data_IF_592959168786
#
_entry.id   IF_592959168786
#
_cell.length_a   1.000
_cell.length_b   1.000
_cell.length_c   1.000
_cell.angle_alpha   90.00
_cell.angle_beta   90.00
_cell.angle_gamma   90.00
#
_symmetry.space_group_name_H-M   'P 1'
#
loop_
_entity.id
_entity.type
_entity.pdbx_description
1 polymer ?
#
# COMPACT_ATOMS: atom_id res chain seq x y z
N UNK A 1 17.40 -7.03 8.66
CA UNK A 1 18.13 -6.55 7.63
C UNK A 1 18.93 -6.10 7.62
N UNK A 2 19.24 -5.25 8.81
CA UNK A 2 20.42 -4.54 9.50
C UNK A 2 21.45 -5.45 9.52
N UNK A 3 21.19 -6.27 10.31
CA UNK A 3 22.27 -7.86 10.51
C UNK A 3 22.43 -8.22 9.43
N UNK A 4 21.99 -8.00 8.46
CA UNK A 4 22.42 -9.17 7.10
C UNK A 4 23.43 -8.15 6.36
N UNK A 5 22.62 -6.97 6.40
CA UNK A 5 23.75 -5.87 5.90
C UNK A 5 25.12 -5.78 6.55
N UNK A 6 25.40 -5.83 7.60
CA UNK A 6 26.75 -5.99 8.54
C UNK A 6 27.19 -7.62 8.28
N UNK A 7 26.54 -8.37 7.87
CA UNK A 7 27.35 -10.16 7.93
C UNK A 7 28.18 -9.71 6.59
N UNK A 8 27.01 -9.26 5.27
CA UNK A 8 27.83 -8.90 3.48
C UNK A 8 29.17 -7.70 4.11
N UNK A 9 29.31 -7.09 5.01
CA UNK A 9 30.43 -6.10 4.91
C UNK A 9 31.77 -6.70 5.95
N UNK A 10 31.52 -7.70 6.98
CA UNK A 10 31.94 -8.37 7.22
C UNK A 10 33.01 -9.53 6.94
N UNK A 11 34.10 -8.71 6.74
CA UNK A 11 35.55 -9.66 5.74
C UNK A 11 36.03 -11.01 6.52
N UNK A 12 35.52 -11.04 8.00
CA UNK A 12 35.99 -12.44 8.69
C UNK A 12 34.84 -13.13 8.13
N UNK A 13 33.99 -13.14 7.76
CA UNK A 13 32.85 -13.99 7.55
C UNK A 13 33.06 -14.59 5.92
N UNK A 14 33.57 -15.70 5.65
CA UNK A 14 33.96 -16.40 4.23
C UNK A 14 32.12 -16.14 3.49
N UNK A 15 32.17 -16.37 2.11
CA UNK A 15 30.85 -16.33 1.21
C UNK A 15 30.27 -17.79 1.42
N UNK A 16 31.23 -18.70 1.73
CA UNK A 16 30.19 -19.79 2.23
C UNK A 16 29.57 -20.05 3.94
N UNK A 17 30.02 -19.15 5.08
CA UNK A 17 29.01 -19.43 5.62
C UNK A 17 27.98 -18.49 5.39
N UNK A 18 28.16 -17.24 4.61
CA UNK A 18 26.65 -16.40 4.08
C UNK A 18 25.77 -17.04 3.15
N UNK A 19 26.09 -18.09 2.23
CA UNK A 19 25.45 -18.84 1.99
C UNK A 19 24.86 -19.73 2.61
N UNK A 20 25.35 -20.76 3.35
CA UNK A 20 24.61 -21.20 4.67
C UNK A 20 23.34 -20.50 5.63
N UNK A 21 24.08 -19.08 6.17
CA UNK A 21 23.42 -18.61 7.13
C UNK A 21 21.95 -17.87 6.68
N UNK A 22 22.12 -17.61 5.11
CA UNK A 22 20.78 -16.65 4.42
C UNK A 22 20.68 -17.57 3.57
N UNK A 23 20.76 -19.10 3.26
CA UNK A 23 20.25 -19.39 1.74
C UNK A 23 20.95 -19.18 0.57
N UNK A 24 21.44 -18.07 0.65
CA UNK A 24 22.01 -17.61 -0.87
C UNK A 24 22.44 -18.76 -1.61
N UNK A 25 21.81 -18.36 -3.00
CA UNK A 25 22.78 -18.49 -4.35
C UNK A 25 23.08 -17.66 -5.58
N UNK A 26 23.82 -17.59 -6.25
CA UNK A 26 24.02 -17.02 -6.99
C UNK A 26 23.16 -16.98 -8.81
N UNK A 27 22.86 -16.63 -9.37
CA UNK A 27 22.05 -16.27 -10.58
C UNK A 27 23.32 -15.57 -11.64
N UNK A 28 22.59 -15.26 -13.13
CA UNK A 28 23.03 -14.97 -13.95
C UNK A 28 23.14 -13.31 -13.50
N UNK A 29 22.07 -12.70 -13.20
CA UNK A 29 22.20 -11.28 -12.51
C UNK A 29 22.79 -10.95 -11.27
N UNK A 30 23.07 -11.76 -10.52
CA UNK A 30 22.99 -11.03 -9.02
C UNK A 30 24.16 -12.77 -8.39
N UNK A 31 25.21 -12.02 -7.69
CA UNK A 31 26.35 -12.78 -7.31
C UNK A 31 26.92 -12.26 -5.85
N UNK A 32 26.94 -13.07 -5.04
CA UNK A 32 27.33 -12.59 -3.39
C UNK A 32 28.59 -11.84 -3.30
N UNK A 33 29.71 -12.41 -4.24
CA UNK A 33 31.28 -12.04 -3.96
C UNK A 33 30.74 -10.19 -4.84
N UNK A 34 30.27 -9.69 -5.70
CA UNK A 34 30.10 -8.47 -6.49
C UNK A 34 28.84 -7.86 -5.21
N UNK A 35 28.01 -8.57 -4.74
CA UNK A 35 26.98 -7.60 -3.69
C UNK A 35 28.29 -7.36 -2.42
N UNK A 36 28.79 -8.11 -1.49
CA UNK A 36 29.76 -7.97 -0.45
C UNK A 36 30.63 -6.90 -0.87
N UNK A 37 31.18 -6.97 -1.98
CA UNK A 37 32.70 -5.59 -2.88
C UNK A 37 31.72 -4.83 -3.09
N UNK A 38 30.78 -4.83 -3.25
CA UNK A 38 29.48 -3.03 -3.72
C UNK A 38 29.30 -2.39 -1.83
N UNK A 39 28.88 -3.83 -1.36
CA UNK A 39 28.56 -3.06 0.18
C UNK A 39 30.00 -3.00 0.71
N UNK A 40 30.90 -3.29 0.96
CA UNK A 40 32.08 -3.41 1.57
C UNK A 40 33.05 -1.95 1.07
N UNK A 41 32.55 -1.59 -0.17
CA UNK A 41 33.22 0.27 -0.72
C UNK A 41 32.38 1.15 -0.80
N UNK A 42 31.62 0.82 -0.03
CA UNK A 42 30.12 2.04 0.36
C UNK A 42 30.55 2.66 1.51
N UNK A 43 30.56 3.93 1.57
CA UNK A 43 30.87 4.62 2.51
C UNK A 43 29.51 4.86 3.88
N UNK A 44 28.26 4.91 3.30
CA UNK A 44 27.23 4.14 3.95
C UNK A 44 26.41 2.72 3.14
N UNK A 45 26.65 2.00 3.91
CA UNK A 45 26.36 0.38 2.93
C UNK A 45 24.88 0.52 3.70
N UNK A 46 24.77 0.73 5.08
CA UNK A 46 23.27 0.77 5.71
C UNK A 46 22.23 2.02 5.12
N UNK A 47 22.66 2.81 4.54
CA UNK A 47 21.53 4.16 4.18
C UNK A 47 20.51 3.47 3.19
N UNK A 48 20.58 2.29 2.06
CA UNK A 48 19.44 2.29 1.06
C UNK A 48 18.42 1.19 1.78
N UNK A 49 18.87 1.00 3.63
CA UNK A 49 17.51 0.22 4.39
C UNK A 49 16.36 1.34 4.27
N UNK A 50 15.55 1.49 4.00
CA UNK A 50 14.51 2.30 4.28
C UNK A 50 13.09 1.01 4.27
N UNK A 51 12.36 1.62 5.08
CA UNK A 51 10.62 1.04 4.82
C UNK A 51 10.28 1.26 3.39
N UNK A 52 9.42 -0.25 3.28
CA UNK A 52 8.85 -0.12 1.76
C UNK A 52 7.67 -1.16 1.90
N UNK A 53 6.29 0.18 1.60
CA UNK A 53 5.52 -0.72 1.39
C UNK A 53 5.03 -2.17 1.12
N UNK A 54 5.06 -3.25 1.48
CA UNK A 54 5.04 -4.41 1.39
C UNK A 54 3.90 -5.05 0.82
N UNK A 55 2.93 -4.78 1.88
CA UNK A 55 1.46 -5.17 1.11
C UNK A 55 0.42 -4.37 2.09
N UNK A 56 -0.98 -4.13 1.90
CA UNK A 56 -1.51 -3.01 2.28
C UNK A 56 -1.73 -3.24 3.94
N UNK A 57 -1.09 -1.81 4.52
CA UNK A 57 -0.72 -1.58 5.59
C UNK A 57 0.35 -2.37 6.75
N UNK A 58 1.34 -2.97 5.76
CA UNK A 58 2.05 -4.00 6.53
C UNK A 58 3.81 -3.07 5.56
N UNK A 59 4.22 -2.31 6.05
CA UNK A 59 5.30 -1.79 5.73
C UNK A 59 6.18 -2.29 6.15
N UNK A 60 7.50 -2.73 5.60
CA UNK A 60 8.53 -3.35 6.25
C UNK A 60 9.96 -3.00 5.23
N UNK A 61 10.95 -3.17 6.53
CA UNK A 61 12.88 -2.36 6.07
C UNK A 61 12.83 -3.48 5.18
N UNK A 62 13.18 -2.82 4.19
CA UNK A 62 13.65 -3.45 2.60
C UNK A 62 14.93 -2.73 2.43
N UNK A 63 15.68 -3.53 1.49
CA UNK A 63 16.81 -2.97 1.17
C UNK A 63 17.05 -2.34 -0.40
N UNK A 64 17.43 -1.07 -0.49
CA UNK A 64 16.77 -1.00 -1.41
C UNK A 64 17.98 -0.45 -2.66
N UNK A 65 18.57 -1.77 -2.87
CA UNK A 65 19.56 -1.41 -3.88
C UNK A 65 19.66 -2.85 -4.72
N UNK A 66 20.40 -2.78 -5.51
CA UNK A 66 21.12 -3.58 -6.48
C UNK A 66 21.49 -5.21 -5.80
N UNK A 67 22.43 -4.87 -4.47
CA UNK A 67 22.92 -6.02 -3.55
C UNK A 67 21.68 -7.02 -2.80
N UNK A 68 20.75 -6.68 -2.85
CA UNK A 68 19.59 -7.22 -2.35
C UNK A 68 18.08 -7.10 -3.00
N UNK A 69 18.29 -6.73 -4.32
CA UNK A 69 16.79 -6.16 -4.85
C UNK A 69 17.16 -6.77 -6.36
N UNK A 70 16.25 -7.34 -7.13
CA UNK A 70 17.18 -7.94 -8.46
C UNK A 70 16.33 -6.64 -9.65
N UNK A 71 15.70 -5.12 -9.19
CA UNK A 71 15.26 -4.45 -10.17
C UNK A 71 14.66 -3.31 -9.29
N UNK A 72 15.41 -2.59 -8.18
CA UNK A 72 15.21 -1.12 -7.55
C UNK A 72 14.76 -0.49 -9.03
N UNK A 73 13.95 0.29 -9.08
CA UNK A 73 13.12 1.35 -9.78
C UNK A 73 13.64 2.69 -9.16
N UNK A 74 14.84 2.97 -9.33
CA UNK A 74 15.37 4.16 -9.37
C UNK A 74 14.39 5.80 -9.00
N UNK A 75 13.01 5.53 -9.86
CA UNK A 75 12.24 6.91 -9.86
C UNK A 75 11.88 6.91 -8.26
N UNK A 76 11.68 5.61 -7.80
CA UNK A 76 11.15 5.53 -5.96
C UNK A 76 12.13 6.05 -5.28
N UNK A 77 13.66 5.64 -5.41
CA UNK A 77 14.51 6.34 -4.68
C UNK A 77 14.21 8.28 -4.94
N UNK A 78 14.73 8.62 -5.90
CA UNK A 78 14.41 10.11 -6.31
C UNK A 78 12.73 10.45 -5.83
N UNK A 79 11.64 10.06 -5.97
CA UNK A 79 10.35 10.81 -5.76
C UNK A 79 9.89 10.50 -4.58
N UNK A 80 10.38 9.36 -3.80
CA UNK A 80 9.52 9.01 -2.91
C UNK A 80 10.36 8.45 -1.86
N UNK A 81 11.33 8.06 -1.84
CA UNK A 81 12.49 7.47 -0.61
C UNK A 81 12.80 8.87 -0.04
N UNK A 82 12.55 8.55 1.34
CA UNK A 82 13.00 10.01 2.04
C UNK A 82 12.18 11.46 1.34
N UNK A 83 11.48 11.43 0.49
CA UNK A 83 10.78 12.76 0.47
C UNK A 83 9.06 12.30 0.88
N UNK A 84 8.78 13.61 1.10
CA UNK A 84 7.43 13.57 1.97
C UNK A 84 6.18 13.88 0.25
N UNK A 85 5.92 12.15 -0.01
CA UNK A 85 5.09 12.27 -1.30
C UNK A 85 4.33 11.18 -1.18
N UNK A 86 3.35 10.84 -2.03
CA UNK A 86 1.93 10.32 -1.53
C UNK A 86 2.73 9.92 -3.35
N UNK A 87 2.04 8.68 -3.13
CA UNK A 87 1.98 7.89 -4.74
C UNK A 87 0.70 6.62 -4.58
N UNK A 88 0.01 7.23 -5.60
CA UNK A 88 -0.83 6.09 -6.45
C UNK A 88 -1.05 5.01 -7.03
N UNK A 89 -1.06 3.77 -6.25
CA UNK A 89 -0.53 1.99 -6.72
C UNK A 89 -2.49 2.01 -7.37
N UNK A 90 -1.82 1.65 -8.29
CA UNK A 90 -2.73 0.77 -8.90
C UNK A 90 -2.50 -0.43 -9.90
N UNK A 91 -2.98 -1.35 -10.55
CA UNK A 91 -2.72 -2.49 -11.31
C UNK A 91 -3.16 -2.34 -12.59
N UNK A 92 -2.72 -2.41 -13.74
CA UNK A 92 -2.88 -2.46 -14.77
C UNK A 92 -3.90 -3.19 -15.96
N UNK A 93 -3.34 -4.41 -15.15
CA UNK A 93 -4.46 -5.72 -15.58
C UNK A 93 -4.41 -6.58 -13.99
N UNK A 94 -5.48 -7.45 -13.92
CA UNK A 94 -5.48 -8.12 -12.46
C UNK A 94 -6.04 -9.54 -13.22
N UNK A 95 -5.60 -10.17 -12.52
CA UNK A 95 -6.18 -12.00 -12.54
C UNK A 95 -6.53 -12.05 -11.53
N UNK A 96 -7.04 -11.23 -10.75
CA UNK A 96 -8.38 -11.37 -9.69
C UNK A 96 -9.48 -11.36 -10.24
N UNK A 97 -10.71 -11.89 -10.23
CA UNK A 97 -12.39 -11.77 -10.70
C UNK A 97 -12.53 -10.20 -10.89
N UNK A 98 -12.63 -9.29 -9.60
CA UNK A 98 -12.84 -7.88 -9.35
C UNK A 98 -11.76 -7.11 -9.16
N UNK A 99 -11.95 -5.87 -9.84
CA UNK A 99 -11.31 -5.06 -9.24
C UNK A 99 -11.30 -3.99 -7.64
N UNK A 100 -10.10 -3.92 -7.09
CA UNK A 100 -10.16 -3.27 -6.12
C UNK A 100 -8.40 -2.92 -6.24
N UNK A 101 -7.68 -2.78 -6.74
CA UNK A 101 -6.12 -3.01 -6.54
C UNK A 101 -5.84 -1.00 -7.14
N UNK A 102 -6.31 -0.78 -5.79
CA UNK A 102 -6.13 1.01 -5.69
C UNK A 102 -6.00 1.18 -3.88
N UNK A 103 -4.49 1.91 -4.04
CA UNK A 103 -3.88 1.95 -3.17
C UNK A 103 -3.42 3.24 -2.52
N UNK A 104 -3.03 4.66 -1.87
CA UNK A 104 -2.16 5.68 -1.21
C UNK A 104 -1.21 4.83 -0.69
N UNK A 105 -0.10 5.05 -0.62
CA UNK A 105 1.18 4.72 0.65
C UNK A 105 1.87 6.36 0.09
N UNK A 106 3.09 6.43 1.69
CA UNK A 106 3.75 6.95 1.47
C UNK A 106 5.57 6.68 1.43
N UNK A 107 5.68 5.25 1.48
CA UNK A 107 6.80 4.66 0.96
C UNK A 107 7.03 4.36 -0.15
N UNK A 108 8.24 3.71 -0.62
CA UNK A 108 7.83 3.04 -2.30
C UNK A 108 7.95 1.68 -1.44
N UNK A 109 6.97 1.47 -2.91
CA UNK A 109 5.86 0.46 -2.80
C UNK A 109 6.53 -0.87 -3.61
N UNK A 110 6.55 -2.04 -3.29
CA UNK A 110 6.70 -3.38 -3.29
C UNK A 110 6.25 -3.52 -4.46
N UNK A 111 5.96 -4.20 -5.76
CA UNK A 111 5.64 -4.61 -7.05
C UNK A 111 4.21 -5.23 -6.31
N UNK A 112 4.27 -6.28 -5.74
CA UNK A 112 2.88 -7.08 -5.08
C UNK A 112 2.21 -6.43 -3.85
N UNK A 113 2.75 -5.02 -3.72
CA UNK A 113 1.80 -4.31 -2.80
C UNK A 113 -0.04 -4.56 -2.52
N UNK A 114 -0.85 -4.02 -3.74
CA UNK A 114 -1.95 -4.14 -4.03
C UNK A 114 -2.27 -5.73 -4.80
N UNK A 115 -1.02 -6.84 -5.37
CA UNK A 115 -1.28 -7.49 -6.50
C UNK A 115 -0.87 -8.39 -5.44
N UNK A 116 -1.37 -9.87 -5.57
CA UNK A 116 -1.32 -11.11 -5.80
C UNK A 116 -0.64 -12.05 -6.16
N UNK A 117 -1.49 -12.31 -7.54
CA UNK A 117 -1.69 -13.27 -8.69
C UNK A 117 0.11 -12.69 -9.39
N UNK A 118 0.55 -13.77 -10.22
CA UNK A 118 1.72 -14.04 -10.47
C UNK A 118 1.76 -12.79 -11.95
N UNK A 119 0.80 -12.46 -12.41
CA UNK A 119 0.05 -12.05 -14.20
C UNK A 119 0.54 -10.33 -13.69
N UNK A 120 0.08 -9.84 -12.23
CA UNK A 120 -0.41 -8.42 -11.92
C UNK A 120 1.07 -8.11 -11.34
N UNK A 121 0.70 -6.51 -11.76
CA UNK A 121 1.92 -5.70 -10.48
C UNK A 121 1.44 -4.46 -10.42
N UNK A 122 1.28 -3.65 -9.05
CA UNK A 122 1.21 -2.22 -8.67
C UNK A 122 2.18 -1.36 -9.89
N UNK A 123 1.90 -0.34 -10.11
CA UNK A 123 2.63 0.21 -10.67
C UNK A 123 2.43 1.85 -9.53
N UNK A 124 3.00 2.65 -9.61
CA UNK A 124 3.33 3.91 -8.66
C UNK A 124 2.84 4.74 -9.31
N UNK A 125 1.99 5.51 -9.01
CA UNK A 125 2.04 7.18 -9.67
C UNK A 125 2.47 8.45 -8.48
N UNK A 126 3.46 8.60 -8.23
CA UNK A 126 4.36 9.66 -7.02
C UNK A 126 2.92 10.92 -7.37
N UNK A 127 2.83 11.45 -6.65
CA UNK A 127 1.73 12.79 -6.72
C UNK A 127 2.88 14.10 -7.39
N UNK A 128 4.28 14.04 -6.64
CA UNK A 128 5.22 14.91 -6.50
C UNK A 128 6.35 14.57 -7.71
N UNK A 129 6.97 14.87 -8.22
CA UNK A 129 8.50 14.86 -8.63
C UNK A 129 9.39 15.56 -8.26
N UNK A 130 10.72 15.02 -7.52
CA UNK A 130 11.51 16.06 -7.14
C UNK A 130 12.82 15.77 -8.18
N UNK A 131 13.38 17.53 -7.97
CA UNK A 131 14.62 17.27 -8.97
C UNK A 131 16.23 17.06 -8.03
N UNK A 132 17.24 17.65 -8.84
CA UNK A 132 18.48 16.83 -7.98
C UNK A 132 18.84 18.00 -6.83
N UNK A 133 18.01 19.24 -6.90
CA UNK A 133 18.24 20.40 -5.79
C UNK A 133 17.24 19.74 -4.93
N UNK A 134 16.36 18.78 -4.72
CA UNK A 134 14.99 18.67 -4.39
C UNK A 134 13.96 19.89 -4.17
N UNK A 135 13.97 20.65 -5.46
CA UNK A 135 12.82 21.65 -5.65
C UNK A 135 11.63 20.11 -6.51
N UNK A 136 10.26 20.78 -5.72
CA UNK A 136 9.26 20.41 -5.87
C UNK A 136 7.91 19.83 -6.79
N UNK A 137 7.84 19.29 -7.74
CA UNK A 137 7.27 19.56 -9.45
C UNK A 137 5.89 18.47 -8.78
N UNK A 138 4.37 19.36 -9.60
CA UNK A 138 3.60 17.80 -9.20
C UNK A 138 3.58 17.08 -10.66
N UNK A 139 3.18 16.20 -10.49
CA UNK A 139 3.63 14.70 -11.84
C UNK A 139 1.77 15.12 -12.25
N UNK A 140 1.59 15.94 -12.81
CA UNK A 140 0.59 15.98 -14.03
C UNK A 140 0.94 16.93 -15.02
N UNK A 141 0.53 15.92 -15.90
CA UNK A 141 1.10 16.81 -17.28
C UNK A 141 0.15 18.03 -17.50
N UNK A 142 0.96 18.97 -18.23
CA UNK A 142 0.85 20.13 -18.50
C UNK A 142 -0.72 19.85 -19.30
N UNK A 143 -0.87 19.23 -20.28
CA UNK A 143 -2.34 19.09 -21.45
C UNK A 143 -3.65 18.84 -19.83
N UNK A 144 -3.15 17.50 -18.88
CA UNK A 144 -4.22 17.61 -18.32
C UNK A 144 -4.58 18.41 -17.11
N UNK A 145 -3.76 19.31 -16.93
CA UNK A 145 -3.68 20.63 -15.90
C UNK A 145 -4.42 21.78 -16.59
N UNK A 146 -4.35 21.59 -17.59
CA UNK A 146 -5.10 22.90 -18.42
C UNK A 146 -6.40 22.48 -19.27
N UNK A 147 -6.67 21.32 -18.98
CA UNK A 147 -7.76 20.85 -18.91
C UNK A 147 -8.68 20.39 -17.94
N UNK A 148 -8.03 20.09 -17.03
CA UNK A 148 -9.10 21.02 -15.39
C UNK A 148 -9.35 22.50 -15.26
N UNK A 149 -8.07 23.41 -15.32
CA UNK A 149 -8.68 24.50 -14.86
C UNK A 149 -9.17 25.24 -16.43
N UNK A 150 -9.51 24.72 -16.96
CA UNK A 150 -10.40 25.14 -18.54
C UNK A 150 -12.10 24.12 -17.52
N UNK A 151 -12.02 23.38 -17.39
CA UNK A 151 -12.86 22.62 -17.20
C UNK A 151 -14.10 23.40 -15.63
N UNK A 152 -13.07 23.50 -14.57
CA UNK A 152 -13.64 24.41 -13.05
C UNK A 152 -12.49 25.62 -13.12
N UNK A 153 -13.68 26.84 -12.48
CA UNK A 153 -13.41 27.74 -12.37
C UNK A 153 -12.52 27.99 -10.90
N UNK A 154 -11.57 26.95 -10.92
CA UNK A 154 -10.63 27.10 -9.38
C UNK A 154 -9.41 25.89 -9.86
N UNK A 155 -8.07 26.39 -9.15
CA UNK A 155 -7.38 26.02 -10.06
C UNK A 155 -6.96 24.43 -8.57
N UNK A 156 -7.44 23.49 -8.74
CA UNK A 156 -7.48 22.75 -7.54
C UNK A 156 -5.79 22.29 -6.83
N UNK A 157 -5.73 22.10 -5.70
CA UNK A 157 -3.72 21.62 -5.44
C UNK A 157 -4.09 19.92 -6.00
N UNK A 158 -2.91 19.46 -6.14
CA UNK A 158 -2.47 17.99 -6.63
C UNK A 158 -3.20 17.09 -5.66
N UNK A 159 -3.39 17.45 -4.43
CA UNK A 159 -3.98 16.61 -3.27
C UNK A 159 -5.75 16.34 -3.72
N UNK A 160 -6.09 17.69 -3.87
CA UNK A 160 -7.23 17.74 -4.16
C UNK A 160 -7.89 17.37 -5.19
N UNK A 161 -7.00 17.12 -6.33
CA UNK A 161 -7.30 15.82 -7.35
C UNK A 161 -6.78 14.39 -7.45
N UNK A 162 -6.00 13.89 -6.48
CA UNK A 162 -5.60 12.78 -6.14
C UNK A 162 -7.51 12.64 -5.15
N UNK A 163 -7.58 12.93 -4.47
CA UNK A 163 -8.41 13.13 -2.98
C UNK A 163 -9.68 12.70 -4.43
N UNK A 164 -10.10 13.30 -5.59
CA UNK A 164 -11.40 13.07 -6.47
C UNK A 164 -11.22 11.70 -7.42
N UNK A 165 -9.57 11.65 -7.62
CA UNK A 165 -9.38 9.68 -8.75
C UNK A 165 -9.36 8.99 -7.43
N UNK A 166 -8.94 9.34 -6.37
CA UNK A 166 -8.80 8.11 -5.43
C UNK A 166 -10.78 7.49 -4.67
N UNK A 167 -11.60 8.74 -4.94
CA UNK A 167 -13.07 8.71 -4.53
C UNK A 167 -13.61 7.74 -5.87
N UNK A 168 -13.20 8.40 -6.99
CA UNK A 168 -13.80 7.80 -8.44
C UNK A 168 -13.35 6.22 -8.30
N UNK A 169 -12.18 6.21 -8.02
CA UNK A 169 -11.43 4.45 -8.14
C UNK A 169 -12.34 3.53 -6.87
N UNK A 170 -12.89 4.31 -5.96
CA UNK A 170 -13.45 3.36 -4.46
C UNK A 170 -14.76 3.60 -4.81
N UNK A 171 -15.61 4.12 -5.88
CA UNK A 171 -17.10 3.79 -6.09
C UNK A 171 -17.29 2.34 -6.91
N UNK A 172 -18.31 1.75 -6.17
CA UNK A 172 -19.08 0.56 -6.75
C UNK A 172 -19.31 0.64 -7.84
N UNK A 173 -20.21 1.71 -8.14
CA UNK A 173 -20.71 2.05 -9.46
C UNK A 173 -20.06 2.01 -10.57
N UNK A 174 -19.15 2.76 -10.06
CA UNK A 174 -17.78 3.13 -11.68
C UNK A 174 -17.23 1.73 -11.42
N UNK A 175 -16.76 1.18 -10.73
CA UNK A 175 -16.01 -0.28 -10.87
C UNK A 175 -16.80 -1.59 -11.51
N UNK A 176 -17.86 -0.91 -11.09
CA UNK A 176 -19.38 -1.82 -12.28
C UNK A 176 -19.21 -1.47 -13.34
N UNK A 177 -19.40 -0.53 -13.56
CA UNK A 177 -19.66 0.08 -14.96
C UNK A 177 -18.26 -0.11 -16.03
N UNK A 178 -17.12 -0.22 -15.54
CA UNK A 178 -16.12 -0.62 -16.01
C UNK A 178 -15.33 -1.42 -15.77
N UNK A 179 -15.64 -2.62 -15.43
CA UNK A 179 -15.49 -4.04 -14.92
C UNK A 179 -14.90 -4.79 -15.95
N UNK A 180 -14.87 -4.55 -17.10
CA UNK A 180 -14.57 -5.56 -18.68
C UNK A 180 -12.90 -4.24 -18.69
N UNK A 181 -13.13 -2.88 -18.66
CA UNK A 181 -11.77 -2.42 -18.85
C UNK A 181 -11.16 -2.54 -17.71
N UNK A 182 -11.15 -2.35 -16.70
CA UNK A 182 -10.46 -2.48 -15.57
C UNK A 182 -9.74 -3.58 -15.14
N UNK A 183 -10.20 -4.39 -16.21
CA UNK A 183 -9.41 -5.62 -15.83
C UNK A 183 -8.11 -5.79 -16.97
N UNK A 184 -8.35 -5.08 -18.09
CA UNK A 184 -6.94 -5.49 -18.64
C UNK A 184 -6.40 -4.47 -19.28
N UNK A 185 -6.75 -2.92 -18.56
CA UNK A 185 -5.75 -2.25 -18.86
C UNK A 185 -6.33 -0.81 -17.53
N UNK A 186 -5.29 0.02 -17.67
CA UNK A 186 -4.64 1.36 -16.28
C UNK A 186 -6.79 1.94 -16.35
N UNK A 187 -7.03 2.33 -15.04
CA UNK A 187 -8.19 2.93 -14.74
C UNK A 187 -8.13 4.26 -15.61
N UNK A 188 -9.71 4.17 -16.28
CA UNK A 188 -9.86 6.11 -16.85
C UNK A 188 -10.68 6.36 -16.17
N UNK A 189 -10.37 7.75 -15.26
CA UNK A 189 -11.25 8.89 -14.76
C UNK A 189 -12.01 9.30 -15.27
N UNK A 190 -13.37 9.51 -15.34
CA UNK A 190 -14.13 10.21 -15.77
C UNK A 190 -14.32 11.44 -14.66
N UNK A 191 -14.58 12.60 -15.46
CA UNK A 191 -14.55 14.03 -14.39
C UNK A 191 -16.25 14.44 -14.38
N UNK A 192 -16.08 15.33 -13.04
CA UNK A 192 -17.97 15.42 -13.14
C UNK A 192 -18.02 16.88 -13.89
N UNK A 193 -19.31 16.89 -14.26
CA UNK A 193 -19.65 18.24 -15.01
C UNK A 193 -19.39 19.82 -14.25
N UNK A 194 -19.65 19.52 -12.59
CA UNK A 194 -20.11 20.24 -11.92
C UNK A 194 -18.52 20.72 -11.25
N UNK A 195 -17.99 21.78 -10.69
CA UNK A 195 -17.25 22.12 -9.65
C UNK A 195 -17.55 21.28 -8.46
N UNK A 196 -18.88 21.58 -8.54
CA UNK A 196 -19.26 21.00 -6.47
C UNK A 196 -19.14 19.60 -6.98
N UNK A 197 -19.66 18.68 -7.83
CA UNK A 197 -19.66 17.43 -7.95
C UNK A 197 -18.13 16.66 -7.41
N UNK A 198 -17.29 17.60 -7.92
CA UNK A 198 -15.98 17.20 -7.75
C UNK A 198 -15.50 17.09 -6.71
N UNK A 199 -15.66 18.73 -5.67
CA UNK A 199 -15.39 19.06 -4.50
C UNK A 199 -15.72 18.02 -3.79
N UNK A 200 -16.97 17.73 -3.77
CA UNK A 200 -17.82 16.77 -2.98
C UNK A 200 -16.54 15.36 -2.97
N UNK A 201 -16.46 14.81 -4.17
CA UNK A 201 -16.12 13.50 -4.31
C UNK A 201 -14.34 13.92 -3.92
N UNK A 202 -13.62 14.67 -3.89
CA UNK A 202 -12.29 15.03 -4.09
C UNK A 202 -12.37 15.14 -2.33
N UNK A 203 -13.28 15.70 -1.28
CA UNK A 203 -12.93 15.82 0.30
C UNK A 203 -13.67 14.37 0.60
N UNK A 204 -14.56 13.62 0.19
CA UNK A 204 -14.46 12.22 0.55
C UNK A 204 -13.41 11.55 0.14
N UNK A 205 -13.18 11.52 -1.04
CA UNK A 205 -11.49 10.60 -1.56
C UNK A 205 -10.43 11.15 -0.67
N UNK A 206 -10.30 12.37 -0.52
CA UNK A 206 -9.27 12.54 0.16
C UNK A 206 -8.90 12.27 1.84
N UNK A 207 -10.00 12.20 2.35
CA UNK A 207 -10.60 11.55 3.65
C UNK A 207 -10.36 9.75 4.05
N UNK A 208 -10.98 9.30 2.44
CA UNK A 208 -10.10 8.06 2.33
C UNK A 208 -8.57 7.65 2.31
N UNK A 209 -8.26 8.60 1.79
CA UNK A 209 -6.50 8.82 1.52
C UNK A 209 -6.40 8.40 2.66
N UNK A 210 -6.48 9.83 4.10
CA UNK A 210 -5.89 9.81 5.01
C UNK A 210 -6.38 8.98 5.70
N UNK A 211 -7.79 7.81 5.94
CA UNK A 211 -7.56 6.57 6.60
C UNK A 211 -6.67 5.54 6.19
N UNK A 212 -5.98 5.67 4.77
CA UNK A 212 -5.66 4.36 4.02
C UNK A 212 -3.94 4.70 4.56
N UNK A 213 -4.13 5.95 4.70
CA UNK A 213 -2.67 6.01 5.49
C UNK A 213 -2.54 6.05 7.14
N UNK A 214 -3.31 6.17 7.75
CA UNK A 214 -3.13 5.62 9.10
C UNK A 214 -3.31 7.38 9.96
N UNK A 215 -3.60 7.98 8.60
CA UNK A 215 -3.17 9.81 9.70
C UNK A 215 -4.40 10.02 10.08
N UNK A 216 -5.49 10.56 9.74
CA UNK A 216 -6.52 10.84 10.41
C UNK A 216 -7.56 9.67 9.97
N UNK A 217 -7.96 9.30 11.05
CA UNK A 217 -9.06 8.29 11.22
C UNK A 217 -9.97 8.48 12.88
N UNK A 218 -11.33 7.91 12.69
CA UNK A 218 -12.33 8.01 14.06
C UNK A 218 -11.46 6.95 14.63
N UNK A 219 -11.53 6.88 15.75
CA UNK A 219 -11.23 5.42 16.46
C UNK A 219 -12.39 5.05 16.94
N UNK A 220 -12.16 3.55 16.32
CA UNK A 220 -13.78 3.01 16.76
C UNK A 220 -13.59 1.81 17.57
N UNK A 221 -12.43 1.41 18.06
CA UNK A 221 -12.16 0.13 18.99
C UNK A 221 -12.45 -0.71 18.98
N UNK A 222 -12.09 -1.33 16.83
CA UNK A 222 -12.05 -2.26 16.75
C UNK A 222 -10.62 -3.47 16.93
N UNK A 223 -10.86 -4.73 16.68
CA UNK A 223 -9.99 -5.08 17.11
C UNK A 223 -9.00 -5.51 18.49
N UNK A 224 -9.91 -4.84 19.53
CA UNK A 224 -9.47 -5.01 20.75
C UNK A 224 -8.42 -6.49 21.17
N UNK A 225 -6.90 -6.24 21.75
CA UNK A 225 -6.40 -7.28 21.94
C UNK A 225 -6.88 -7.80 23.07
N UNK A 226 -7.23 -9.29 23.24
CA UNK A 226 -7.86 -9.91 24.92
C UNK A 226 -7.23 -11.42 24.82
N UNK A 227 -7.06 -11.38 26.41
CA UNK A 227 -5.70 -12.57 26.68
C UNK A 227 -4.68 -12.28 27.30
N UNK A 228 -4.09 -13.29 27.87
CA UNK A 228 -2.57 -13.34 28.07
C UNK A 228 -2.13 -14.44 27.59
N UNK A 229 -0.39 -14.11 27.36
CA UNK A 229 0.47 -15.26 26.58
C UNK A 229 1.68 -14.41 26.16
N UNK A 230 2.58 -15.09 25.43
CA UNK A 230 3.30 -15.39 24.52
C UNK A 230 3.52 -14.15 23.04
N UNK A 231 1.93 -13.81 22.76
CA UNK A 231 1.74 -13.08 21.79
C UNK A 231 1.91 -13.84 20.18
N UNK A 232 2.39 -14.99 20.23
CA UNK A 232 2.47 -16.02 19.41
C UNK A 232 1.53 -16.34 18.51
N UNK A 233 1.26 -16.29 17.20
CA UNK A 233 0.53 -15.84 15.70
C UNK A 233 0.54 -18.18 15.36
N UNK A 234 -0.24 -18.64 16.43
CA UNK A 234 -0.09 -19.84 15.89
C UNK A 234 -1.07 -20.60 14.73
N UNK A 235 -2.08 -19.56 14.79
CA UNK A 235 -3.22 -19.68 13.65
C UNK A 235 -3.72 -18.15 13.82
N UNK A 236 -4.18 -18.11 12.30
CA UNK A 236 -5.23 -17.24 12.39
C UNK A 236 -6.68 -17.58 11.99
N UNK A 237 -7.96 -17.44 12.77
CA UNK A 237 -9.43 -17.90 12.95
C UNK A 237 -10.27 -16.92 13.19
N UNK A 238 -11.14 -16.73 12.44
CA UNK A 238 -12.38 -15.60 12.29
C UNK A 238 -13.45 -16.58 12.81
N UNK A 239 -14.21 -16.33 14.29
CA UNK A 239 -15.17 -16.54 14.41
C UNK A 239 -16.36 -15.73 14.11
N UNK A 240 -17.51 -15.97 13.30
CA UNK A 240 -18.27 -14.58 12.59
C UNK A 240 -19.74 -14.73 14.25
N UNK A 241 -19.77 -15.44 15.13
CA UNK A 241 -20.43 -15.79 16.12
C UNK A 241 -20.00 -14.62 16.98
N UNK A 242 -19.11 -14.63 16.97
CA UNK A 242 -18.20 -13.55 18.51
C UNK A 242 -17.69 -12.49 17.88
N UNK A 243 -17.36 -12.39 16.58
CA UNK A 243 -16.74 -11.20 15.19
C UNK A 243 -15.41 -10.92 16.33
N UNK A 244 -14.34 -12.10 16.09
CA UNK A 244 -12.97 -12.31 16.69
C UNK A 244 -12.58 -13.24 16.10
N UNK A 245 -11.31 -12.74 15.95
CA UNK A 245 -9.66 -13.64 15.83
C UNK A 245 -9.36 -14.16 16.43
N UNK A 246 -8.93 -15.11 16.62
CA UNK A 246 -7.99 -16.02 17.56
C UNK A 246 -6.52 -15.95 16.87
N UNK A 247 -6.01 -16.02 17.19
CA UNK A 247 -4.51 -16.03 17.10
C UNK A 247 -3.75 -17.22 17.77
N UNK A 248 -4.15 -17.68 19.04
CA UNK A 248 -3.91 -18.79 19.46
C UNK A 248 -5.17 -19.48 20.52
N UNK A 249 -4.78 -20.33 21.53
CA UNK A 249 -5.90 -20.58 22.36
C UNK A 249 -6.68 -19.87 23.60
N UNK A 250 -5.96 -18.49 23.48
CA UNK A 250 -5.92 -17.84 25.08
C UNK A 250 -6.00 -16.39 24.03
N UNK A 251 -5.42 -16.10 22.82
CA UNK A 251 -5.17 -14.58 22.81
C UNK A 251 -5.56 -14.06 21.36
N UNK A 252 -6.79 -13.52 21.12
CA UNK A 252 -7.03 -12.99 20.03
C UNK A 252 -7.70 -11.37 19.88
N UNK A 253 -8.23 -10.87 18.57
CA UNK A 253 -8.94 -9.37 18.37
C UNK A 253 -9.99 -9.73 17.97
N UNK A 254 -10.90 -8.90 19.33
CA UNK A 254 -11.97 -8.20 18.61
C UNK A 254 -12.92 -6.96 19.67
N UNK A 255 -13.83 -6.43 18.70
CA UNK A 255 -14.99 -7.12 17.96
C UNK A 255 -14.12 -6.77 16.60
N UNK A 256 -14.25 -7.54 15.53
CA UNK A 256 -13.92 -7.54 13.93
C UNK A 256 -14.84 -8.13 13.46
N UNK A 257 -15.77 -6.84 13.10
CA UNK A 257 -17.36 -7.34 11.76
C UNK A 257 -16.73 -7.83 10.73
N UNK A 258 -18.09 -8.59 10.35
CA UNK A 258 -17.87 -9.49 8.99
C UNK A 258 -17.15 -8.88 7.49
N UNK A 259 -17.82 -7.45 7.64
CA UNK A 259 -17.30 -6.39 6.62
C UNK A 259 -15.60 -5.97 6.85
N UNK A 260 -15.32 -6.16 8.02
CA UNK A 260 -14.02 -5.74 8.04
C UNK A 260 -12.74 -6.68 8.04
N UNK A 261 -13.46 -7.86 8.47
CA UNK A 261 -12.82 -9.40 8.21
C UNK A 261 -12.72 -9.56 7.24
N UNK A 262 -13.62 -9.75 6.18
CA UNK A 262 -13.58 -9.87 4.03
C UNK A 262 -13.18 -8.95 3.54
N UNK A 263 -12.87 -7.72 4.08
CA UNK A 263 -12.07 -6.94 3.83
C UNK A 263 -11.11 -6.63 2.76
N UNK A 264 -11.00 -6.51 1.47
CA UNK A 264 -9.57 -6.71 0.70
C UNK A 264 -9.16 -5.57 -0.20
N UNK A 265 -7.68 -5.37 0.00
CA UNK A 265 -7.35 -4.49 -0.78
C UNK A 265 -5.93 -5.53 -2.36
N UNK A 266 -6.60 -5.18 -3.43
CA UNK A 266 -5.99 -5.81 -4.28
C UNK A 266 -6.63 -7.42 -4.18
N UNK A 267 -5.60 -8.16 -4.50
CA UNK A 267 -5.31 -9.71 -3.97
C UNK A 267 -5.57 -9.88 -2.52
N UNK A 268 -5.43 -8.99 -1.70
CA UNK A 268 -4.86 -9.54 -0.17
C UNK A 268 -6.54 -9.14 0.94
N UNK A 269 -6.68 -10.32 1.59
CA UNK A 269 -7.65 -9.98 2.64
C UNK A 269 -6.95 -9.68 3.98
N UNK A 270 -6.86 -8.15 3.43
CA UNK A 270 -5.72 -7.33 4.74
C UNK A 270 -5.61 -7.60 5.81
N UNK A 271 -6.26 -7.54 7.12
CA UNK A 271 -6.25 -8.13 8.51
C UNK A 271 -5.39 -10.03 8.03
N UNK A 272 -6.28 -10.52 7.60
CA UNK A 272 -5.56 -11.94 7.54
C UNK A 272 -4.27 -12.36 6.88
N UNK A 273 -3.96 -11.28 5.95
CA UNK A 273 -2.97 -11.41 5.48
C UNK A 273 -1.61 -10.84 6.28
N UNK A 274 -1.92 -9.56 6.90
CA UNK A 274 -1.23 -9.41 7.80
C UNK A 274 -0.79 -9.87 9.07
N UNK A 275 -1.54 -11.22 9.71
CA UNK A 275 -1.13 -11.56 10.92
C UNK A 275 -0.58 -12.89 10.05
N UNK A 276 -1.61 -13.68 9.01
CA UNK A 276 -0.75 -15.03 8.52
C UNK A 276 0.73 -14.69 8.39
N UNK A 277 1.48 -13.57 7.62
CA UNK A 277 2.55 -13.16 7.84
C UNK A 277 3.71 -13.10 8.60
N UNK A 278 2.38 -13.12 9.81
CA UNK A 278 4.05 -13.24 11.32
C UNK A 278 3.16 -14.64 11.95
N UNK A 279 3.13 -15.64 11.61
CA UNK A 279 2.36 -16.95 11.83
C UNK A 279 4.30 -17.46 12.51
N UNK A 280 4.21 -18.36 13.83
CA UNK A 280 5.37 -18.84 14.08
C UNK A 280 6.34 -17.85 14.95
N UNK A 281 5.81 -16.30 15.16
CA UNK A 281 6.44 -15.24 15.66
C UNK A 281 5.66 -14.79 16.51
N UNK A 282 6.45 -13.82 17.37
CA UNK A 282 5.48 -13.68 18.50
C UNK A 282 5.33 -12.27 18.15
N UNK A 283 4.55 -10.96 18.07
CA UNK A 283 3.51 -9.82 17.52
C UNK A 283 4.11 -9.06 18.94
N UNK A 284 4.59 -8.15 18.56
CA UNK A 284 5.17 -7.19 18.83
C UNK A 284 3.96 -6.12 19.88
N UNK A 285 4.14 -4.97 20.45
CA UNK A 285 3.03 -4.42 20.86
C UNK A 285 2.48 -3.60 19.73
N UNK A 286 3.82 -2.49 18.65
CA UNK A 286 2.93 -1.80 17.36
C UNK A 286 2.42 -3.05 16.71
N UNK A 287 2.91 -4.21 16.91
CA UNK A 287 2.09 -5.03 16.00
C UNK A 287 0.32 -5.41 16.00
N UNK A 288 0.64 -5.47 17.54
CA UNK A 288 -1.28 -5.52 18.22
C UNK A 288 -1.89 -4.52 17.66
N UNK A 289 -1.36 -2.92 18.03
CA UNK A 289 -1.72 -1.71 17.87
C UNK A 289 -2.02 -1.55 16.52
N UNK A 290 -1.36 -2.06 15.41
CA UNK A 290 -1.81 -1.94 14.10
C UNK A 290 -2.86 -2.49 13.86
N UNK A 291 -2.87 -4.03 14.36
CA UNK A 291 -4.04 -4.65 13.95
C UNK A 291 -5.51 -3.74 14.29
N UNK A 292 -5.30 -3.14 15.01
CA UNK A 292 -6.71 -1.96 15.72
C UNK A 292 -6.89 -1.19 14.75
N UNK A 293 -5.64 -0.32 14.38
CA UNK A 293 -5.66 0.66 13.50
C UNK A 293 -5.69 0.14 12.05
N UNK A 294 -6.14 -0.84 11.29
CA UNK A 294 -6.12 -1.15 10.25
C UNK A 294 -7.87 -1.96 10.36
N UNK A 295 -8.34 -2.27 11.49
CA UNK A 295 -9.61 -2.73 11.74
C UNK A 295 -10.70 -1.43 12.00
N UNK A 296 -9.73 -0.37 12.09
CA UNK A 296 -10.89 1.00 12.31
C UNK A 296 -10.63 1.61 10.80
N UNK A 297 -9.32 1.65 10.42
CA UNK A 297 -9.07 2.19 8.83
C UNK A 297 -10.10 1.54 7.94
N UNK A 298 -10.34 -0.17 7.80
CA UNK A 298 -11.37 -0.62 6.88
C UNK A 298 -12.96 -0.46 7.25
N UNK A 299 -13.26 -0.14 8.76
CA UNK A 299 -14.59 -0.12 8.90
C UNK A 299 -14.95 1.51 8.26
N UNK A 300 -13.96 2.58 8.49
CA UNK A 300 -13.91 3.50 8.17
C UNK A 300 -13.95 3.47 6.45
N UNK A 301 -13.40 2.44 5.44
CA UNK A 301 -13.33 2.68 4.21
C UNK A 301 -14.94 2.31 3.39
N UNK A 302 -15.37 1.53 4.40
CA UNK A 302 -16.56 0.62 4.13
C UNK A 302 -17.98 1.91 4.20
N UNK A 303 -17.87 2.54 4.81
CA UNK A 303 -18.53 3.77 5.35
C UNK A 303 -18.56 4.61 4.05
N UNK A 304 -17.08 4.99 3.72
CA UNK A 304 -16.37 5.94 2.74
C UNK A 304 -16.92 5.76 1.27
N UNK A 305 -16.79 4.34 1.33
CA UNK A 305 -17.59 3.82 0.00
C UNK A 305 -18.76 3.92 -0.33
N UNK A 306 -19.75 3.58 0.26
CA UNK A 306 -21.10 3.94 0.51
C UNK A 306 -21.27 5.56 0.13
N UNK A 307 -20.38 6.48 0.82
CA UNK A 307 -20.98 7.80 0.52
C UNK A 307 -19.81 7.98 -0.62
N UNK A 308 -19.17 7.97 -1.30
CA UNK A 308 -18.22 8.04 -2.19
C UNK A 308 -19.44 7.28 -3.46
N UNK A 309 -20.37 6.26 -3.41
CA UNK A 309 -21.05 5.44 -4.28
C UNK A 309 -22.81 6.58 -5.08
N UNK A 310 -22.87 7.32 -3.77
CA UNK A 310 -24.19 7.97 -3.83
C UNK A 310 -23.66 9.34 -4.45
N UNK A 311 -22.57 9.71 -3.68
CA UNK A 311 -22.12 10.69 -4.64
C UNK A 311 -21.59 10.81 -5.98
N UNK A 312 -21.03 9.54 -6.60
CA UNK A 312 -20.62 9.16 -7.67
C UNK A 312 -22.02 9.21 -8.85
N UNK A 313 -22.77 8.13 -8.39
CA UNK A 313 -24.06 8.37 -8.70
C UNK A 313 -24.57 9.66 -9.15
N UNK A 314 -24.67 10.46 -8.38
CA UNK A 314 -25.26 11.98 -8.26
C UNK A 314 -24.79 12.46 -9.28
N UNK A 315 -23.50 12.60 -9.88
CA UNK A 315 -22.75 13.02 -10.19
C UNK A 315 -22.54 12.74 -12.09
N UNK A 316 -22.72 11.50 -11.63
CA UNK A 316 -22.73 11.00 -13.23
C UNK A 316 -24.26 10.18 -13.53
N UNK A 317 -25.43 10.40 -13.39
CA UNK A 317 -26.78 9.98 -13.67
C UNK A 317 -26.89 8.99 -15.06
N UNK A 318 -26.31 8.95 -16.03
CA UNK A 318 -26.09 7.99 -16.87
C UNK A 318 -25.12 7.44 -17.15
N UNK A 319 -24.41 7.13 -16.04
CA UNK A 319 -23.59 6.12 -15.95
C UNK A 319 -23.08 5.23 -14.65
N UNK A 320 -24.24 5.55 -13.84
CA UNK A 320 -24.57 4.38 -13.11
C UNK A 320 -25.39 2.82 -13.16
#
# INVERSE_FOLDING_TARGET
MLSRVRDMCDRSKSDQVLRDLYFLKDNRDWQLKNARESLQKAENPERPIIDCAFRPFDDRPCYFGPEFMDYPRRELLDHVAWQQNLQLLVSRQIGTGSWRHSLVVETPANDCTVSDASSEANYAFPLWLYDVTGTKSENLSPDFRAFLDRGYDHHYSPEEILGYIYAVLHAPAYRSHYAAFLRIDFPRIPFAEKAKDFEVLSLLGWALVQAHLLHDLPRRSLANYHGKGANEVEHVRWSAEDERISINKTQSFAPVPEAVWNFHIGGYQVIDKYLKSRKERMLSLDEINQVGRIADALAFTNEQIARIDTAYAQAFPNRG
#
